data_IF_310125869046
#
_entry.id   IF_310125869046
#
_cell.length_a   1.000
_cell.length_b   1.000
_cell.length_c   1.000
_cell.angle_alpha   90.00
_cell.angle_beta   90.00
_cell.angle_gamma   90.00
#
_symmetry.space_group_name_H-M   'P 1'
#
loop_
_entity.id
_entity.type
_entity.pdbx_description
1 polymer ?
#
# COMPACT_ATOMS: atom_id res chain seq x y z
N UNK A 1 -0.84 -32.63 -6.45
CA UNK A 1 -0.52 -31.86 -5.27
C UNK A 1 1.02 -32.23 -5.35
N UNK A 2 1.73 -30.86 -5.65
CA UNK A 2 3.40 -31.39 -6.08
C UNK A 2 4.08 -30.96 -4.49
N UNK A 3 5.58 -31.76 -4.62
CA UNK A 3 5.88 -31.95 -3.38
C UNK A 3 6.79 -31.02 -3.16
N UNK A 4 7.01 -30.38 -2.22
CA UNK A 4 8.57 -29.35 -1.69
C UNK A 4 9.63 -30.57 -1.74
N UNK A 5 11.12 -29.73 -1.92
CA UNK A 5 12.16 -30.26 -1.64
C UNK A 5 12.30 -31.10 -0.60
N UNK A 6 12.85 -32.52 -0.52
CA UNK A 6 12.76 -33.01 0.30
C UNK A 6 11.85 -33.80 0.92
N UNK A 7 10.65 -33.00 0.94
CA UNK A 7 9.06 -34.12 1.55
C UNK A 7 8.99 -35.82 0.89
N UNK A 8 9.40 -35.73 -0.08
CA UNK A 8 9.94 -37.11 -0.74
C UNK A 8 10.62 -38.23 0.51
N UNK A 9 11.64 -37.48 1.20
CA UNK A 9 13.02 -38.38 1.38
C UNK A 9 12.59 -37.97 3.34
N UNK A 10 11.93 -37.17 3.78
CA UNK A 10 10.92 -37.34 5.02
C UNK A 10 10.50 -38.94 5.78
N UNK A 11 10.80 -38.89 6.61
CA UNK A 11 9.99 -40.52 7.11
C UNK A 11 8.10 -40.60 6.94
N UNK A 12 7.25 -41.61 7.05
CA UNK A 12 6.53 -41.59 7.10
C UNK A 12 5.48 -42.85 7.81
N UNK A 13 4.33 -42.63 7.87
CA UNK A 13 3.65 -43.64 8.04
C UNK A 13 3.25 -43.08 9.75
N UNK A 14 2.46 -44.21 10.69
CA UNK A 14 1.90 -43.77 11.85
C UNK A 14 2.56 -43.55 12.73
N UNK A 15 4.29 -44.39 13.01
CA UNK A 15 5.09 -44.51 13.68
C UNK A 15 5.96 -42.98 13.33
N UNK A 16 6.09 -42.28 12.67
CA UNK A 16 6.62 -41.02 12.58
C UNK A 16 5.79 -39.64 12.87
N UNK A 17 4.58 -39.56 13.08
CA UNK A 17 3.60 -38.92 13.69
C UNK A 17 4.13 -37.68 13.86
N UNK A 18 4.59 -38.03 15.15
CA UNK A 18 5.30 -37.35 16.40
C UNK A 18 6.96 -36.74 15.92
N UNK A 19 7.18 -37.08 14.95
CA UNK A 19 8.59 -36.76 14.32
C UNK A 19 8.56 -35.48 14.16
N UNK A 20 9.44 -34.71 14.33
CA UNK A 20 9.41 -33.42 13.86
C UNK A 20 10.24 -33.30 12.61
N UNK A 21 9.65 -31.87 11.73
CA UNK A 21 9.97 -31.97 10.45
C UNK A 21 10.97 -30.67 10.32
N UNK A 22 12.24 -30.63 10.16
CA UNK A 22 12.82 -29.71 10.01
C UNK A 22 12.63 -28.61 8.49
N UNK A 23 12.00 -27.65 8.27
CA UNK A 23 11.64 -26.49 7.80
C UNK A 23 12.59 -24.90 7.09
N UNK A 24 13.78 -25.18 6.46
CA UNK A 24 13.97 -23.65 6.13
C UNK A 24 13.39 -23.36 5.08
N UNK A 25 12.80 -21.34 5.63
CA UNK A 25 12.45 -20.88 4.50
C UNK A 25 12.39 -19.58 5.00
N UNK A 26 12.83 -18.81 3.21
CA UNK A 26 13.48 -17.47 3.06
C UNK A 26 14.60 -17.16 1.70
N UNK A 27 15.12 -16.74 1.40
CA UNK A 27 16.08 -16.13 0.28
C UNK A 27 17.04 -17.58 -0.01
N UNK A 28 18.04 -17.84 1.50
CA UNK A 28 19.18 -18.83 2.01
C UNK A 28 18.26 -20.43 1.81
N UNK A 29 17.12 -20.18 1.86
CA UNK A 29 16.90 -21.66 2.30
C UNK A 29 17.85 -22.73 2.19
N UNK A 30 18.23 -22.89 0.73
CA UNK A 30 19.01 -23.90 0.06
C UNK A 30 20.14 -24.50 0.66
N UNK A 31 20.94 -22.62 1.24
CA UNK A 31 21.91 -23.22 1.51
C UNK A 31 22.32 -23.65 3.19
N UNK A 32 21.25 -22.93 3.74
CA UNK A 32 21.19 -23.27 5.04
C UNK A 32 20.81 -24.74 5.40
N UNK A 33 19.66 -25.57 5.04
CA UNK A 33 19.65 -26.51 4.37
C UNK A 33 20.48 -27.74 4.50
N UNK A 34 21.32 -27.20 3.27
CA UNK A 34 22.46 -27.84 2.89
C UNK A 34 23.69 -27.87 4.15
N UNK A 35 23.84 -26.92 4.51
CA UNK A 35 24.71 -26.70 5.90
C UNK A 35 24.28 -27.38 6.91
N UNK A 36 22.97 -27.53 7.37
CA UNK A 36 22.17 -28.27 8.27
C UNK A 36 22.53 -29.80 7.89
N UNK A 37 22.65 -30.61 6.69
CA UNK A 37 22.70 -31.44 6.44
C UNK A 37 24.07 -32.65 6.66
N UNK A 38 25.20 -31.15 6.44
CA UNK A 38 27.15 -31.78 6.27
C UNK A 38 27.14 -31.49 7.40
N UNK A 39 27.09 -30.86 8.67
CA UNK A 39 27.56 -30.22 9.52
C UNK A 39 27.15 -30.63 10.91
N UNK A 40 25.21 -30.07 11.05
CA UNK A 40 24.27 -30.37 11.97
C UNK A 40 23.74 -31.64 12.63
N UNK A 41 22.99 -32.04 11.25
CA UNK A 41 22.74 -33.51 11.14
C UNK A 41 22.75 -34.23 11.92
N UNK A 42 24.09 -34.45 11.80
CA UNK A 42 24.97 -35.67 12.22
C UNK A 42 25.33 -35.31 13.95
N UNK A 43 25.48 -34.05 14.15
CA UNK A 43 25.46 -33.82 15.56
C UNK A 43 24.16 -34.42 16.57
N UNK A 44 22.89 -34.37 15.61
CA UNK A 44 21.79 -34.45 16.21
C UNK A 44 21.48 -36.00 16.29
N UNK A 45 21.81 -37.02 15.48
CA UNK A 45 21.66 -38.01 14.77
C UNK A 45 20.62 -38.42 13.93
N UNK A 46 20.21 -37.09 13.18
CA UNK A 46 19.23 -37.30 12.60
C UNK A 46 19.49 -37.06 10.87
N UNK A 47 19.14 -38.35 10.27
CA UNK A 47 19.97 -38.65 8.81
C UNK A 47 19.06 -38.20 7.91
N UNK A 48 17.40 -37.61 8.00
CA UNK A 48 16.99 -36.55 6.81
C UNK A 48 16.95 -35.51 6.73
N UNK A 49 17.20 -35.36 4.83
CA UNK A 49 17.41 -33.91 4.83
C UNK A 49 16.55 -32.83 5.05
N UNK A 50 15.99 -31.94 5.35
CA UNK A 50 15.36 -30.85 5.30
C UNK A 50 14.56 -30.42 4.62
N UNK A 51 13.46 -29.89 4.80
CA UNK A 51 12.74 -29.46 3.69
C UNK A 51 12.94 -28.25 3.45
N UNK A 52 13.02 -27.53 2.50
CA UNK A 52 13.53 -26.33 2.06
C UNK A 52 12.63 -25.43 0.95
N UNK A 53 12.09 -23.96 1.38
CA UNK A 53 11.31 -23.19 0.62
C UNK A 53 12.08 -21.92 0.35
N UNK A 54 12.87 -22.03 -0.84
CA UNK A 54 13.21 -20.99 -1.74
C UNK A 54 12.76 -20.01 -2.22
N UNK A 55 13.07 -19.56 -3.11
CA UNK A 55 11.94 -17.92 -3.80
C UNK A 55 10.76 -18.40 -4.43
N UNK A 56 11.23 -19.96 -5.60
CA UNK A 56 10.56 -20.14 -6.22
C UNK A 56 9.68 -21.53 -5.61
N UNK A 57 9.89 -21.97 -4.39
CA UNK A 57 8.96 -22.90 -3.87
C UNK A 57 7.93 -21.95 -2.87
N UNK A 58 8.47 -20.91 -2.45
CA UNK A 58 7.39 -20.09 -1.72
C UNK A 58 6.38 -19.14 -3.18
N UNK A 59 7.17 -18.75 -4.50
CA UNK A 59 6.19 -18.78 -5.57
C UNK A 59 5.31 -19.61 -6.25
N UNK A 60 5.32 -20.93 -5.56
CA UNK A 60 4.31 -22.31 -5.80
C UNK A 60 3.67 -22.82 -4.34
N UNK A 61 3.58 -21.29 -3.57
CA UNK A 61 3.40 -22.54 -2.09
C UNK A 61 2.06 -23.28 -2.02
N UNK A 62 0.89 -22.38 -3.00
CA UNK A 62 -0.50 -23.24 -3.10
C UNK A 62 -0.61 -24.42 -3.79
N UNK A 63 0.22 -24.44 -4.65
CA UNK A 63 0.29 -26.20 -4.89
C UNK A 63 1.27 -27.17 -4.72
N UNK A 64 1.85 -26.52 -3.81
CA UNK A 64 3.13 -27.46 -2.91
C UNK A 64 2.45 -28.00 -1.77
N UNK A 65 2.85 -29.47 -1.59
CA UNK A 65 2.62 -29.83 -0.29
C UNK A 65 4.17 -30.03 0.69
N UNK A 66 4.25 -29.38 1.77
CA UNK A 66 5.63 -28.74 2.26
C UNK A 66 5.81 -29.46 3.64
N UNK A 67 4.68 -30.79 3.98
CA UNK A 67 4.85 -31.49 5.16
C UNK A 67 4.33 -33.05 4.76
N UNK A 68 4.75 -34.05 5.01
CA UNK A 68 4.44 -35.24 4.73
C UNK A 68 2.89 -35.39 5.33
N UNK A 69 2.04 -36.07 4.95
CA UNK A 69 0.53 -36.19 5.66
C UNK A 69 0.41 -36.83 6.95
N UNK A 70 -0.10 -36.51 8.19
CA UNK A 70 -0.50 -37.23 9.31
C UNK A 70 0.40 -36.73 10.48
N UNK A 71 2.05 -35.76 9.53
CA UNK A 71 2.85 -35.41 10.91
C UNK A 71 1.96 -34.01 11.14
N UNK A 72 2.97 -34.10 12.83
CA UNK A 72 1.70 -33.29 13.82
C UNK A 72 2.84 -32.25 14.05
N UNK A 73 4.05 -32.08 14.61
CA UNK A 73 5.38 -31.16 14.99
C UNK A 73 6.32 -30.91 13.63
N UNK A 74 6.27 -29.41 13.72
CA UNK A 74 7.19 -28.84 12.62
C UNK A 74 8.12 -28.08 13.33
N UNK A 75 9.15 -27.93 13.11
CA UNK A 75 10.53 -26.82 13.28
C UNK A 75 10.66 -26.07 11.67
N UNK A 76 10.18 -24.51 11.83
CA UNK A 76 10.34 -24.15 10.69
C UNK A 76 11.85 -22.68 11.05
N UNK A 77 13.07 -22.78 10.39
CA UNK A 77 14.03 -21.73 10.31
C UNK A 77 13.67 -20.66 9.23
N UNK A 78 14.18 -19.29 9.66
CA UNK A 78 13.79 -18.40 8.88
C UNK A 78 15.80 -18.50 8.05
N UNK A 79 15.49 -18.24 6.44
CA UNK A 79 16.78 -18.50 6.33
C UNK A 79 17.30 -17.37 5.16
N UNK A 80 17.70 -16.14 5.95
CA UNK A 80 17.79 -14.87 4.87
C UNK A 80 16.51 -14.08 5.18
N UNK A 81 16.02 -13.51 3.97
CA UNK A 81 14.78 -12.69 3.71
C UNK A 81 13.78 -13.43 3.71
N UNK A 82 12.60 -13.56 4.62
CA UNK A 82 11.19 -14.30 4.63
C UNK A 82 10.22 -13.26 4.95
N UNK A 83 9.44 -12.85 4.10
CA UNK A 83 8.12 -12.07 3.90
C UNK A 83 7.38 -12.07 5.01
N UNK A 84 6.63 -11.41 5.76
CA UNK A 84 5.68 -11.47 7.12
C UNK A 84 4.34 -12.48 6.05
N UNK A 85 4.17 -12.31 5.26
CA UNK A 85 3.27 -12.70 4.53
C UNK A 85 3.39 -14.33 3.87
N UNK A 86 4.62 -14.02 3.83
CA UNK A 86 5.17 -15.35 3.60
C UNK A 86 4.90 -16.74 5.11
N UNK A 87 5.53 -16.01 5.98
CA UNK A 87 5.29 -16.52 7.36
C UNK A 87 3.95 -16.68 7.67
N UNK A 88 2.88 -16.27 7.42
CA UNK A 88 1.89 -16.09 7.40
C UNK A 88 1.31 -17.37 6.55
N UNK A 89 1.50 -17.68 5.51
CA UNK A 89 1.34 -18.35 4.61
C UNK A 89 1.56 -19.59 4.98
N UNK A 90 3.03 -20.13 5.07
CA UNK A 90 3.49 -21.00 5.81
C UNK A 90 2.43 -21.28 6.98
N UNK A 91 2.29 -20.75 7.72
CA UNK A 91 1.59 -20.72 9.14
C UNK A 91 -0.04 -21.69 8.74
N UNK A 92 -0.55 -21.17 7.75
CA UNK A 92 -1.91 -21.88 7.08
C UNK A 92 -1.42 -23.20 6.12
N UNK A 93 -0.37 -23.15 5.67
CA UNK A 93 -0.41 -24.17 5.03
C UNK A 93 -0.13 -25.45 5.83
N UNK A 94 0.25 -25.29 7.19
CA UNK A 94 0.73 -26.03 7.99
C UNK A 94 -0.33 -26.56 8.85
N UNK A 95 -1.26 -25.61 9.09
CA UNK A 95 -2.84 -25.88 9.71
C UNK A 95 -3.37 -26.25 9.02
N UNK A 96 -3.65 -26.35 7.47
CA UNK A 96 -4.44 -27.04 6.32
C UNK A 96 -4.05 -28.35 6.21
N UNK A 97 -2.02 -28.99 6.72
CA UNK A 97 -1.74 -30.12 6.66
C UNK A 97 -2.31 -30.69 7.94
N UNK A 98 -2.93 -30.27 9.17
CA UNK A 98 -2.81 -30.72 10.26
C UNK A 98 -2.14 -30.96 11.49
N UNK A 99 -0.88 -30.16 11.04
CA UNK A 99 -0.53 -29.81 11.98
C UNK A 99 -0.02 -29.10 13.41
N UNK A 100 -0.26 -29.54 14.39
CA UNK A 100 -0.60 -29.64 15.79
C UNK A 100 0.52 -28.28 16.65
N UNK A 101 1.81 -28.56 16.51
CA UNK A 101 2.69 -27.98 17.17
C UNK A 101 3.79 -27.48 16.03
N UNK A 102 4.17 -26.09 15.88
CA UNK A 102 5.35 -25.61 15.18
C UNK A 102 6.07 -24.68 15.77
N UNK A 103 7.18 -24.85 15.79
CA UNK A 103 8.36 -23.79 16.82
C UNK A 103 8.79 -23.00 15.28
N UNK A 104 8.69 -21.77 15.41
CA UNK A 104 9.50 -21.03 14.29
C UNK A 104 10.52 -19.76 14.69
N UNK A 105 11.65 -20.01 13.95
CA UNK A 105 12.48 -19.28 14.12
C UNK A 105 13.14 -17.96 13.97
N UNK A 106 12.27 -16.55 14.51
CA UNK A 106 12.38 -15.95 13.52
C UNK A 106 14.31 -15.28 13.10
N UNK A 107 14.74 -15.83 14.06
CA UNK A 107 16.42 -15.11 13.77
C UNK A 107 17.53 -16.54 13.23
N UNK A 108 16.46 -17.54 12.53
CA UNK A 108 17.16 -18.48 11.60
C UNK A 108 17.88 -19.95 12.85
N UNK A 109 18.45 -20.38 12.52
CA UNK A 109 18.96 -21.33 12.53
C UNK A 109 20.12 -21.72 13.77
N UNK A 110 20.85 -20.25 13.96
CA UNK A 110 21.60 -20.02 15.44
C UNK A 110 20.75 -19.01 15.86
N UNK A 111 19.57 -18.54 15.94
CA UNK A 111 18.88 -17.88 16.39
C UNK A 111 18.27 -18.23 18.19
N UNK A 112 18.23 -17.66 19.08
CA UNK A 112 17.84 -17.89 20.32
C UNK A 112 16.54 -17.86 20.46
N UNK A 113 15.48 -16.70 19.82
CA UNK A 113 14.03 -16.51 19.48
C UNK A 113 13.69 -17.79 19.06
N UNK A 114 12.26 -18.30 20.08
CA UNK A 114 11.67 -19.80 19.25
C UNK A 114 10.25 -18.69 19.58
N UNK A 115 9.23 -18.97 18.57
CA UNK A 115 8.16 -18.88 18.69
C UNK A 115 7.21 -20.07 18.12
N UNK A 116 6.37 -20.29 19.76
CA UNK A 116 5.27 -21.44 19.06
C UNK A 116 4.27 -21.27 18.99
N UNK A 117 4.22 -21.86 17.49
CA UNK A 117 3.01 -21.53 16.67
C UNK A 117 1.57 -22.70 17.31
N UNK A 118 1.33 -23.15 18.59
CA UNK A 118 0.53 -23.97 18.44
C UNK A 118 -1.23 -23.31 18.42
N UNK A 119 -0.83 -22.33 19.16
CA UNK A 119 -2.41 -21.25 19.21
C UNK A 119 -2.81 -20.98 17.96
N UNK A 120 -1.19 -20.37 17.36
CA UNK A 120 -1.74 -19.64 15.90
C UNK A 120 -2.41 -20.84 14.78
N UNK A 121 -1.71 -21.68 15.10
CA UNK A 121 -2.39 -23.20 13.94
C UNK A 121 -3.83 -23.41 14.54
N UNK A 122 -3.85 -23.45 15.67
CA UNK A 122 -5.58 -23.82 15.76
C UNK A 122 -6.47 -22.34 15.18
N UNK A 123 -5.51 -21.53 15.45
CA UNK A 123 -6.87 -20.04 14.93
C UNK A 123 -7.01 -20.13 13.64
N UNK A 124 -5.67 -20.37 12.50
CA UNK A 124 -5.42 -20.80 11.14
C UNK A 124 -6.18 -22.17 10.86
N UNK A 125 -6.37 -22.51 11.72
CA UNK A 125 -7.59 -23.84 11.29
C UNK A 125 -9.21 -23.33 11.16
N UNK A 126 -8.96 -22.34 12.21
CA UNK A 126 -10.75 -21.93 11.97
C UNK A 126 -11.01 -20.92 11.59
N UNK A 127 -9.71 -20.67 11.01
CA UNK A 127 -10.04 -19.07 9.84
C UNK A 127 -10.29 -19.76 8.21
N UNK A 128 -9.33 -20.97 8.27
CA UNK A 128 -9.97 -21.92 7.26
C UNK A 128 -11.11 -22.65 7.28
N UNK A 129 -11.89 -23.40 8.16
CA UNK A 129 -13.39 -23.88 8.06
C UNK A 129 -14.41 -22.56 7.71
N UNK A 130 -13.94 -21.49 7.88
CA UNK A 130 -14.58 -20.00 7.76
C UNK A 130 -14.51 -19.46 6.74
N UNK A 131 -13.41 -20.13 5.60
CA UNK A 131 -13.32 -19.67 3.99
C UNK A 131 -12.49 -18.15 4.06
N UNK A 132 -11.47 -17.95 5.49
CA UNK A 132 -11.08 -16.93 5.44
C UNK A 132 -9.51 -17.15 4.83
N UNK A 133 -9.55 -17.28 3.91
CA UNK A 133 -8.18 -17.58 3.29
C UNK A 133 -7.70 -16.56 2.46
N UNK A 134 -6.07 -16.48 3.05
CA UNK A 134 -5.24 -15.06 3.06
C UNK A 134 -5.07 -15.94 0.65
N UNK A 135 -5.28 -15.16 0.35
CA UNK A 135 -4.63 -14.96 -1.74
C UNK A 135 -3.27 -14.49 -1.11
N UNK A 136 -2.43 -15.97 -1.70
CA UNK A 136 -1.24 -16.09 -1.73
C UNK A 136 -0.47 -15.07 -2.29
N UNK A 137 0.43 -14.12 -1.85
CA UNK A 137 1.23 -13.17 -2.64
C UNK A 137 1.72 -13.64 -3.98
N UNK A 138 1.73 -15.25 -4.61
CA UNK A 138 1.96 -15.42 -6.10
C UNK A 138 0.74 -15.37 -6.16
N UNK A 139 -0.37 -15.31 -6.14
CA UNK A 139 -1.43 -14.83 -7.30
C UNK A 139 -0.99 -13.18 -7.46
N UNK A 140 -1.26 -13.16 -6.48
CA UNK A 140 -1.47 -11.38 -6.61
C UNK A 140 0.10 -10.87 -7.69
N UNK A 141 1.34 -12.02 -7.50
CA UNK A 141 2.67 -11.46 -8.19
C UNK A 141 2.11 -11.83 -9.62
N UNK A 142 1.71 -13.06 -10.18
CA UNK A 142 0.97 -13.64 -11.23
C UNK A 142 -0.12 -12.50 -11.94
N UNK A 143 -1.25 -11.69 -10.87
CA UNK A 143 -2.15 -10.86 -11.53
C UNK A 143 -1.09 -9.72 -12.08
N UNK A 144 -0.01 -9.00 -10.98
CA UNK A 144 0.42 -7.99 -11.86
C UNK A 144 1.12 -7.68 -12.72
N UNK A 145 2.07 -9.02 -13.07
CA UNK A 145 2.72 -9.24 -14.52
C UNK A 145 1.91 -9.60 -15.54
N UNK A 146 0.73 -10.36 -15.51
CA UNK A 146 -0.29 -10.11 -16.54
C UNK A 146 -1.15 -9.24 -17.16
N UNK A 147 -1.52 -8.32 -16.33
CA UNK A 147 -2.11 -7.05 -16.56
C UNK A 147 -1.57 -6.68 -17.35
N UNK A 148 -3.01 -5.55 -18.48
CA UNK A 148 -2.83 -5.09 -19.48
C UNK A 148 -2.44 -3.60 -18.61
N UNK A 149 -1.76 -3.07 -19.84
CA UNK A 149 -0.89 -1.34 -19.25
C UNK A 149 -1.95 -0.67 -18.09
N UNK A 150 -3.22 -0.89 -18.87
CA UNK A 150 -4.50 0.20 -18.76
C UNK A 150 -5.25 -0.40 -17.43
N UNK A 151 -5.03 -1.65 -16.98
CA UNK A 151 -5.22 -2.10 -15.55
C UNK A 151 -4.59 -1.72 -14.45
N UNK A 152 -3.57 -1.80 -14.69
CA UNK A 152 -1.95 -1.13 -13.72
C UNK A 152 -1.96 0.34 -13.54
N UNK A 153 -2.57 1.07 -14.93
CA UNK A 153 -2.85 2.74 -14.69
C UNK A 153 -3.74 2.58 -13.20
N UNK A 154 -5.40 1.93 -13.95
CA UNK A 154 -5.96 2.14 -12.48
C UNK A 154 -5.72 2.01 -11.34
N UNK A 155 -4.61 1.32 -10.68
CA UNK A 155 -3.88 0.70 -9.69
C UNK A 155 -3.36 1.70 -9.31
N UNK A 156 -2.32 2.40 -10.31
CA UNK A 156 -1.97 3.85 -9.92
C UNK A 156 -2.75 4.88 -9.94
N UNK A 157 -4.13 5.01 -10.47
CA UNK A 157 -4.66 5.96 -10.73
C UNK A 157 -5.78 5.64 -8.36
N UNK A 158 -5.76 4.44 -8.54
CA UNK A 158 -6.58 4.08 -6.63
C UNK A 158 -5.53 4.53 -5.91
N UNK A 159 -4.17 4.95 -5.99
CA UNK A 159 -3.67 5.64 -4.83
C UNK A 159 -3.82 6.85 -4.64
N UNK A 160 -4.32 7.83 -5.46
CA UNK A 160 -5.12 9.09 -5.05
C UNK A 160 -6.34 9.72 -4.89
N UNK A 161 -6.70 10.72 -4.00
CA UNK A 161 -7.74 10.41 -4.31
C UNK A 161 -9.07 11.38 -5.35
N UNK A 162 -7.81 11.42 -6.25
CA UNK A 162 -8.67 11.99 -7.64
C UNK A 162 -7.36 12.02 -8.13
N UNK A 163 -7.72 12.16 -9.85
CA UNK A 163 -6.29 11.74 -11.29
C UNK A 163 -6.80 12.52 -12.07
N UNK A 164 -6.11 13.72 -12.81
CA UNK A 164 -6.76 14.13 -14.38
C UNK A 164 -5.54 14.61 -14.48
N UNK A 165 -5.68 15.05 -16.07
CA UNK A 165 -4.44 15.55 -17.29
C UNK A 165 -4.64 16.65 -17.73
N UNK A 166 -3.88 17.75 -17.56
CA UNK A 166 -3.93 18.65 -18.24
C UNK A 166 -3.96 18.47 -19.75
N UNK A 167 -4.92 18.94 -20.27
CA UNK A 167 -5.17 18.58 -21.89
C UNK A 167 -4.25 18.82 -22.64
N UNK A 168 -3.60 20.64 -22.55
CA UNK A 168 -2.24 20.47 -23.43
C UNK A 168 -0.96 20.32 -22.96
N UNK A 169 -0.22 20.54 -21.81
CA UNK A 169 0.64 19.85 -21.59
C UNK A 169 0.50 18.61 -20.92
N UNK A 170 0.03 18.13 -21.21
CA UNK A 170 -0.06 16.32 -20.56
C UNK A 170 0.71 16.17 -19.24
N UNK A 171 0.28 17.09 -18.75
CA UNK A 171 0.80 16.91 -16.91
C UNK A 171 -0.46 16.46 -15.97
N UNK A 172 -0.08 15.07 -15.83
CA UNK A 172 -0.72 14.68 -14.34
C UNK A 172 -1.07 15.39 -13.30
N UNK A 173 -2.04 15.57 -12.75
CA UNK A 173 -2.55 16.11 -11.73
C UNK A 173 -3.35 15.49 -10.88
N UNK A 174 -2.94 15.38 -9.10
CA UNK A 174 -3.74 14.60 -8.36
C UNK A 174 -4.47 15.52 -7.19
N UNK A 175 -5.49 15.03 -6.76
CA UNK A 175 -6.07 16.28 -5.47
C UNK A 175 -5.30 15.67 -4.73
N UNK A 176 -5.31 16.93 -3.75
CA UNK A 176 -4.56 16.82 -2.70
C UNK A 176 -4.47 17.98 -1.64
N UNK A 177 -5.23 17.88 0.05
CA UNK A 177 -5.69 19.23 0.39
C UNK A 177 -6.52 20.16 -0.47
N UNK A 178 -7.39 19.77 -1.16
CA UNK A 178 -8.63 20.61 -1.54
C UNK A 178 -8.34 21.35 -3.11
N UNK A 179 -7.13 20.57 -3.14
CA UNK A 179 -6.32 21.60 -4.78
C UNK A 179 -5.83 20.60 -5.58
N UNK A 180 -5.88 20.32 -6.94
CA UNK A 180 -5.15 19.79 -8.19
C UNK A 180 -3.75 20.16 -8.04
N UNK A 181 -2.77 19.15 -7.74
CA UNK A 181 -1.16 19.37 -7.47
C UNK A 181 -0.73 18.58 -8.69
N UNK A 182 0.08 19.51 -9.69
CA UNK A 182 1.05 18.64 -10.60
C UNK A 182 1.79 17.48 -10.23
N UNK A 183 1.81 16.77 -10.81
CA UNK A 183 3.01 15.04 -10.79
C UNK A 183 3.44 14.86 -11.32
N UNK A 184 4.60 14.36 -11.09
CA UNK A 184 6.38 14.48 -12.27
C UNK A 184 5.97 12.63 -12.03
N UNK A 185 6.34 12.64 -13.60
CA UNK A 185 6.43 11.26 -13.92
C UNK A 185 7.13 10.27 -13.27
N UNK A 186 8.73 10.97 -12.20
CA UNK A 186 9.23 10.19 -11.50
C UNK A 186 8.24 9.85 -10.24
N UNK A 187 7.50 10.53 -9.50
CA UNK A 187 6.49 10.62 -8.74
C UNK A 187 5.56 9.28 -8.95
N UNK A 188 5.50 9.09 -10.12
CA UNK A 188 3.83 8.06 -10.44
C UNK A 188 4.63 6.58 -10.81
N UNK A 189 6.07 6.95 -11.45
CA UNK A 189 7.08 5.77 -11.05
C UNK A 189 7.41 5.28 -10.04
N UNK A 190 7.46 5.86 -9.08
CA UNK A 190 7.69 5.39 -7.85
C UNK A 190 6.55 5.18 -6.83
N UNK A 191 5.13 5.46 -7.00
CA UNK A 191 4.32 4.98 -6.92
C UNK A 191 3.76 3.86 -7.67
N UNK A 192 4.06 3.28 -8.66
CA UNK A 192 3.98 2.05 -9.39
C UNK A 192 5.03 0.89 -9.38
N UNK A 193 5.95 1.33 -8.52
CA UNK A 193 7.17 1.15 -7.88
C UNK A 193 6.92 0.31 -6.45
N UNK A 194 6.54 1.25 -5.52
CA UNK A 194 5.58 0.84 -4.48
C UNK A 194 4.58 -0.47 -4.83
N UNK A 195 3.38 0.36 -5.58
CA UNK A 195 2.52 -1.44 -5.69
C UNK A 195 3.70 -2.32 -6.30
N UNK A 196 4.42 -2.35 -7.07
CA UNK A 196 5.30 -3.58 -7.04
C UNK A 196 5.47 -4.44 -6.04
N UNK A 197 6.45 -3.80 -5.52
CA UNK A 197 7.05 -3.92 -4.16
C UNK A 197 6.10 -4.61 -3.22
N UNK A 198 4.57 -4.29 -2.81
CA UNK A 198 3.48 -4.61 -1.91
C UNK A 198 3.22 -6.16 -2.84
N UNK A 199 3.18 -5.92 -3.38
CA UNK A 199 2.57 -7.45 -4.17
C UNK A 199 3.68 -8.17 -4.44
N UNK A 200 5.09 -7.80 -4.45
CA UNK A 200 5.87 -9.03 -4.73
C UNK A 200 6.31 -9.57 -6.04
N UNK A 201 6.36 -8.43 -7.06
CA UNK A 201 5.84 -8.52 -7.95
C UNK A 201 7.98 -7.96 -9.07
N UNK A 202 8.21 -8.31 -9.36
CA UNK A 202 9.41 -7.51 -10.29
C UNK A 202 8.84 -6.80 -11.92
N UNK A 203 9.42 -5.83 -12.15
CA UNK A 203 9.08 -4.88 -13.16
C UNK A 203 10.22 -4.63 -14.35
N UNK A 204 9.69 -4.10 -15.04
CA UNK A 204 10.69 -3.41 -16.08
C UNK A 204 10.51 -1.98 -16.17
N UNK A 205 11.30 -1.37 -16.49
CA UNK A 205 11.39 0.51 -16.80
C UNK A 205 10.47 0.59 -17.74
N UNK A 206 10.54 -0.41 -18.55
CA UNK A 206 9.23 -0.39 -19.71
C UNK A 206 7.70 -0.26 -19.35
N UNK A 207 7.92 -1.32 -18.76
CA UNK A 207 6.49 -1.43 -18.06
C UNK A 207 5.84 -0.43 -16.93
N UNK A 208 6.65 -0.04 -15.58
CA UNK A 208 6.13 1.45 -15.15
C UNK A 208 6.26 2.28 -16.45
N UNK A 209 6.91 2.59 -17.27
CA UNK A 209 6.87 3.84 -18.35
C UNK A 209 5.12 3.91 -18.89
N UNK A 210 5.06 2.55 -19.42
CA UNK A 210 3.71 2.48 -20.19
C UNK A 210 2.14 2.44 -19.12
N UNK A 211 2.44 2.09 -17.93
CA UNK A 211 1.47 2.22 -16.99
C UNK A 211 1.05 4.04 -16.79
N UNK A 212 2.42 4.25 -16.50
CA UNK A 212 2.37 6.14 -16.99
C UNK A 212 1.39 6.74 -17.74
N UNK A 213 1.87 6.49 -19.04
CA UNK A 213 1.23 6.57 -20.37
C UNK A 213 -0.19 6.25 -20.33
N UNK A 214 -0.52 4.80 -20.09
CA UNK A 214 -1.82 4.54 -20.08
C UNK A 214 -2.35 5.53 -18.54
N UNK A 215 -2.07 5.73 -17.70
CA UNK A 215 -2.83 6.86 -16.43
C UNK A 215 -3.44 8.07 -17.46
N UNK A 216 -1.97 8.69 -18.25
CA UNK A 216 -2.90 9.65 -18.65
C UNK A 216 -3.88 9.72 -19.82
N UNK A 217 -3.77 8.76 -20.56
CA UNK A 217 -5.08 8.26 -21.06
C UNK A 217 -6.46 8.19 -20.55
N UNK A 218 -6.63 7.65 -19.62
CA UNK A 218 -7.92 6.78 -18.82
C UNK A 218 -8.41 8.36 -17.84
N UNK A 219 -7.31 8.99 -17.72
CA UNK A 219 -7.33 9.87 -16.57
C UNK A 219 -8.59 11.21 -17.08
N UNK A 220 -9.24 11.95 -16.12
CA UNK A 220 -10.20 12.41 -16.97
C UNK A 220 -9.39 13.37 -17.35
N UNK A 221 -9.73 14.82 -18.24
CA UNK A 221 -9.17 15.84 -19.03
C UNK A 221 -9.65 17.00 -17.75
N UNK A 222 -8.65 17.70 -17.35
CA UNK A 222 -8.86 18.70 -16.63
C UNK A 222 -9.53 19.49 -16.91
N UNK A 223 -10.45 20.30 -15.97
CA UNK A 223 -11.35 21.39 -16.63
C UNK A 223 -10.81 22.52 -16.03
N UNK A 224 -11.03 24.02 -16.26
CA UNK A 224 -11.03 25.29 -16.39
C UNK A 224 -11.46 25.75 -14.88
N UNK A 225 -10.54 26.34 -13.46
CA UNK A 225 -11.17 26.75 -12.45
C UNK A 225 -12.32 28.00 -12.43
N UNK A 226 -12.84 28.34 -12.07
CA UNK A 226 -14.03 29.41 -12.64
C UNK A 226 -13.23 30.51 -12.40
N UNK A 227 -13.23 31.58 -12.81
CA UNK A 227 -12.97 32.68 -12.45
C UNK A 227 -13.78 33.30 -11.09
N UNK A 228 -14.69 33.58 -11.14
CA UNK A 228 -15.80 33.32 -10.02
C UNK A 228 -15.49 32.75 -8.88
N UNK A 229 -14.90 31.72 -8.65
CA UNK A 229 -14.71 31.32 -7.60
C UNK A 229 -13.07 31.60 -6.52
N UNK A 230 -13.51 32.15 -5.53
CA UNK A 230 -11.81 32.52 -4.65
C UNK A 230 -11.55 31.48 -3.65
N UNK A 231 -10.52 30.95 -3.66
CA UNK A 231 -9.80 29.80 -2.90
C UNK A 231 -9.51 30.15 -1.86
N UNK A 232 -9.89 29.71 -0.42
CA UNK A 232 -9.61 29.85 1.03
C UNK A 232 -8.75 28.47 1.73
N UNK A 233 -8.07 28.56 2.11
CA UNK A 233 -7.15 27.20 2.82
C UNK A 233 -7.95 25.99 3.26
N UNK A 234 -9.44 26.37 3.82
CA UNK A 234 -10.94 25.29 3.61
C UNK A 234 -12.04 25.94 3.12
N UNK A 235 -11.61 26.10 2.23
CA UNK A 235 -12.63 25.77 1.06
C UNK A 235 -12.70 27.04 -0.12
N UNK A 236 -13.77 27.23 -1.14
CA UNK A 236 -13.71 28.47 -1.95
C UNK A 236 -15.49 28.84 -1.44
N UNK A 237 -15.08 30.70 -1.97
CA UNK A 237 -16.24 31.77 -1.63
C UNK A 237 -16.86 31.94 -3.54
N UNK A 238 -17.86 31.45 -3.64
CA UNK A 238 -18.17 32.13 -4.75
C UNK A 238 -18.48 33.42 -4.88
N UNK A 239 -18.28 34.07 -5.75
CA UNK A 239 -18.02 35.87 -5.74
C UNK A 239 -19.62 36.15 -6.25
N UNK A 240 -20.09 35.01 -7.08
CA UNK A 240 -21.56 35.51 -7.97
C UNK A 240 -22.94 35.45 -6.23
N UNK A 241 -22.72 34.86 -5.78
CA UNK A 241 -23.95 34.13 -4.77
C UNK A 241 -23.12 34.94 -3.45
N UNK A 242 -22.28 34.98 -2.94
CA UNK A 242 -21.67 35.05 -1.98
C UNK A 242 -21.28 33.55 -0.83
N UNK A 243 -21.43 32.43 -1.44
CA UNK A 243 -22.12 31.76 -0.31
C UNK A 243 -20.62 30.39 -0.63
N UNK A 244 -20.10 29.84 0.27
CA UNK A 244 -18.69 29.73 1.16
C UNK A 244 -19.20 28.19 0.99
N UNK A 245 -18.39 27.03 0.08
CA UNK A 245 -18.36 25.55 0.46
C UNK A 245 -16.88 25.23 0.34
N UNK A 246 -17.33 23.93 1.21
CA UNK A 246 -15.69 22.94 0.75
C UNK A 246 -15.24 23.19 -0.51
N UNK A 247 -13.71 22.53 -0.45
CA UNK A 247 -12.75 22.32 -1.75
C UNK A 247 -13.98 21.34 -2.11
N UNK A 248 -14.18 21.01 -3.59
CA UNK A 248 -14.63 19.74 -4.02
C UNK A 248 -14.23 19.98 -5.42
N UNK A 249 -13.09 18.90 -6.14
CA UNK A 249 -12.62 18.42 -7.18
C UNK A 249 -13.28 19.37 -8.70
N UNK A 250 -14.11 19.44 -8.50
CA UNK A 250 -15.27 19.74 -10.17
C UNK A 250 -15.25 21.14 -9.65
N UNK A 251 -14.37 22.01 -9.10
CA UNK A 251 -14.13 23.57 -9.25
C UNK A 251 -12.31 24.13 -9.68
N UNK A 252 -12.06 22.56 -10.34
CA UNK A 252 -10.28 22.70 -10.79
C UNK A 252 -9.40 23.89 -9.94
N UNK A 253 -9.83 24.01 -8.93
CA UNK A 253 -8.65 24.61 -7.95
C UNK A 253 -7.68 23.93 -8.46
N UNK A 254 -6.60 24.98 -8.65
CA UNK A 254 -5.00 24.34 -8.52
C UNK A 254 -4.26 25.04 -7.16
N UNK A 255 -5.02 26.05 -6.72
CA UNK A 255 -4.10 27.17 -5.75
C UNK A 255 -5.26 27.69 -4.57
N UNK A 256 -4.80 27.97 -3.60
CA UNK A 256 -5.47 28.71 -2.20
C UNK A 256 -4.79 29.85 -2.19
N UNK A 257 -5.50 31.18 -1.09
CA UNK A 257 -4.82 32.03 -0.91
C UNK A 257 -3.81 31.23 0.69
N UNK A 258 -3.90 30.77 1.16
CA UNK A 258 -3.66 30.34 2.30
C UNK A 258 -3.94 30.45 3.51
N UNK A 259 -5.56 31.55 3.88
CA UNK A 259 -6.24 32.00 4.51
C UNK A 259 -7.33 31.01 4.72
N UNK A 260 -7.71 30.64 6.13
CA UNK A 260 -8.89 29.96 6.53
C UNK A 260 -10.32 31.65 6.34
N UNK A 261 -11.15 31.36 5.20
CA UNK A 261 -12.34 31.95 5.52
C UNK A 261 -13.11 31.48 6.63
N UNK A 262 -13.61 33.22 7.19
CA UNK A 262 -14.59 32.68 8.94
C UNK A 262 -15.87 33.81 7.94
N UNK A 263 -16.97 33.17 8.71
CA UNK A 263 -18.31 34.26 8.35
C UNK A 263 -17.91 35.07 9.44
N UNK A 264 -18.79 36.74 9.24
CA UNK A 264 -18.51 37.35 9.61
C UNK A 264 -19.34 37.41 11.31
N UNK A 265 -18.43 37.49 12.24
CA UNK A 265 -18.79 37.60 13.99
C UNK A 265 -20.26 38.24 14.04
N UNK A 266 -21.29 38.39 14.48
CA UNK A 266 -22.20 39.52 15.13
C UNK A 266 -21.55 40.41 15.75
N UNK A 267 -22.11 41.95 14.51
CA UNK A 267 -21.57 43.13 14.74
C UNK A 267 -20.34 43.53 14.41
N UNK A 268 -19.53 42.64 13.64
CA UNK A 268 -18.19 42.50 13.08
C UNK A 268 -18.17 43.80 11.81
N UNK A 269 -17.49 44.98 11.83
CA UNK A 269 -17.79 46.28 10.60
C UNK A 269 -16.54 46.40 10.34
N UNK A 270 -15.63 46.90 9.29
CA UNK A 270 -14.91 47.21 8.62
C UNK A 270 -14.17 49.01 9.92
N UNK A 271 -15.51 49.30 10.47
CA UNK A 271 -14.99 50.43 11.21
C UNK A 271 -14.43 50.23 12.32
N UNK A 272 -14.78 49.24 13.11
CA UNK A 272 -14.59 48.91 14.84
C UNK A 272 -13.40 47.75 14.48
N UNK A 273 -13.70 46.86 13.85
CA UNK A 273 -12.80 45.80 13.42
C UNK A 273 -11.54 45.68 12.90
N UNK A 274 -11.68 47.08 11.78
CA UNK A 274 -10.14 46.99 10.91
C UNK A 274 -10.20 48.96 11.26
N UNK A 275 -9.78 49.38 12.06
CA UNK A 275 -10.22 50.55 12.38
C UNK A 275 -8.98 51.58 11.75
N UNK A 276 -7.69 50.96 11.45
CA UNK A 276 -6.91 51.85 10.51
C UNK A 276 -6.87 51.60 9.08
N UNK A 277 -7.79 50.60 8.73
CA UNK A 277 -8.35 50.82 7.46
C UNK A 277 -9.56 51.20 7.42
N UNK A 278 -10.19 51.07 8.27
CA UNK A 278 -11.11 52.13 8.00
C UNK A 278 -10.92 53.64 8.36
N UNK A 279 -9.84 54.45 8.85
CA UNK A 279 -9.75 55.76 8.62
C UNK A 279 -8.69 55.81 7.38
N UNK A 280 -8.00 55.05 6.86
CA UNK A 280 -7.64 55.04 5.89
C UNK A 280 -8.53 55.42 3.90
N UNK A 281 -9.42 54.51 4.57
CA UNK A 281 -10.16 54.04 3.29
C UNK A 281 -11.51 55.36 3.41
N UNK A 282 -11.74 56.10 4.39
CA UNK A 282 -12.19 57.36 4.85
C UNK A 282 -11.39 58.07 4.19
N UNK A 283 -10.27 58.66 4.55
CA UNK A 283 -9.27 59.56 3.85
C UNK A 283 -9.73 59.68 2.44
N UNK A 284 -9.07 58.57 1.96
CA UNK A 284 -9.24 57.87 0.59
C UNK A 284 -10.65 58.84 -0.25
N UNK A 285 -11.51 58.12 0.46
CA UNK A 285 -12.75 58.37 0.05
C UNK A 285 -13.47 60.50 -0.17
N UNK A 286 -12.70 60.78 1.19
CA UNK A 286 -13.03 62.61 1.43
C UNK A 286 -13.93 61.91 2.34
N UNK A 287 -14.32 61.46 3.16
CA UNK A 287 -15.49 61.05 3.82
C UNK A 287 -16.90 60.50 2.86
N UNK A 288 -16.43 60.34 1.36
CA UNK A 288 -17.98 59.84 1.10
C UNK A 288 -18.09 58.48 0.67
N UNK A 289 -19.50 58.32 1.72
CA UNK A 289 -19.63 56.61 1.28
C UNK A 289 -19.59 55.88 0.49
N UNK A 290 -20.19 56.46 -0.95
CA UNK A 290 -19.94 55.61 -1.75
C UNK A 290 -18.98 55.69 -2.71
N UNK A 291 -17.96 56.70 -2.44
CA UNK A 291 -16.37 56.24 -2.47
C UNK A 291 -15.86 55.67 -1.97
N UNK A 292 -16.43 55.28 -0.51
CA UNK A 292 -15.30 54.66 -0.04
C UNK A 292 -15.76 53.27 -0.40
N UNK A 293 -17.31 52.44 -1.16
CA UNK A 293 -17.78 51.35 -1.52
C UNK A 293 -17.52 51.08 -2.10
N UNK A 294 -16.89 52.09 -3.61
CA UNK A 294 -16.16 51.72 -5.14
C UNK A 294 -14.71 51.46 -4.49
N UNK A 295 -14.00 52.13 -3.51
CA UNK A 295 -12.71 51.83 -3.36
C UNK A 295 -12.80 50.41 -2.92
N UNK A 296 -13.34 49.75 -1.55
CA UNK A 296 -13.86 48.90 -1.15
C UNK A 296 -14.25 47.53 -2.53
N UNK A 297 -15.01 47.76 -3.37
CA UNK A 297 -14.96 47.02 -4.69
C UNK A 297 -13.81 46.86 -5.54
N UNK A 298 -13.12 47.92 -5.87
CA UNK A 298 -12.38 48.03 -5.96
C UNK A 298 -10.70 47.24 -5.48
N UNK A 299 -10.71 47.06 -4.27
CA UNK A 299 -9.59 46.19 -3.84
C UNK A 299 -10.14 44.84 -3.67
N UNK A 300 -11.44 44.51 -4.22
CA UNK A 300 -11.61 43.11 -4.67
C UNK A 300 -11.72 42.56 -5.61
N UNK A 301 -11.22 43.30 -6.57
CA UNK A 301 -10.41 43.28 -8.16
C UNK A 301 -9.25 42.73 -8.35
#
# INVERSE_FOLDING_TARGET
MKLAPNVKQQSRGIKHKETEVIIFAGSDAWSHAKQWQEHDARMAGDNEPPVWLGEQQLSELDKLQIVPEGRKSVRIFRAGYLAPVMIKAIGQKLAAAGVQDANFYPDGMHGQKVENWREYLARERQNLSDGLVIELPVKQKAQLSQMADSERAQLLADRFDGVCVHPESEIVHVWRGGVWCPVSTMELSREMEAIYSEHWATFSKRVINNAVEALKVIAEPMGEPSGDLLPFANGALDLKTGEFSPHTPENWITTHNGIEYTPPAPGENIRDNAPNFHKWLEHAAGKDPRKMMRICAALYM
#
